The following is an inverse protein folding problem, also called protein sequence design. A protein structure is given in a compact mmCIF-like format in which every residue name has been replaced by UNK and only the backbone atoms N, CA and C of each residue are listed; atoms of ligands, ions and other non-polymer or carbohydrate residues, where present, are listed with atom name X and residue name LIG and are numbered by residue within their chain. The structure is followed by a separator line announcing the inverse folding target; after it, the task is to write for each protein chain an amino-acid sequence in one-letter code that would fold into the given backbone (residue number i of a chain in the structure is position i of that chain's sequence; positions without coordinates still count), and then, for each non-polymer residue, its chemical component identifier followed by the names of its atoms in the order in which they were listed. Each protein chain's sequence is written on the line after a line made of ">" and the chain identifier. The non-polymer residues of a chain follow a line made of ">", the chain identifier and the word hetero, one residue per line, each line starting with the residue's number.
data_IF_076874897774
#
_entry.id   IF_076874897774
#
_cell.length_a   1.000
_cell.length_b   1.000
_cell.length_c   1.000
_cell.angle_alpha   90.00
_cell.angle_beta   90.00
_cell.angle_gamma   90.00
#
_symmetry.space_group_name_H-M   'P 1'
#
loop_
_entity.id
_entity.type
_entity.pdbx_description
1 polymer ?
#
# COMPACT_ATOMS: atom_id res chain seq x y z
N UNK A 1 -3.87 76.29 32.41
CA UNK A 1 -2.76 75.26 31.87
C UNK A 1 -2.62 74.71 32.87
N UNK A 2 -2.78 73.21 32.54
CA UNK A 2 -2.52 72.65 31.22
C UNK A 2 -3.45 71.18 30.81
N UNK A 3 -3.81 71.66 29.72
CA UNK A 3 -4.55 70.47 29.27
C UNK A 3 -3.84 69.27 28.79
N UNK A 4 -3.72 68.34 29.24
CA UNK A 4 -2.97 67.14 28.89
C UNK A 4 -3.83 66.10 28.07
N UNK A 5 -3.06 66.17 26.98
CA UNK A 5 -3.29 65.07 25.65
C UNK A 5 -2.80 63.94 25.68
N UNK A 6 -3.89 63.26 26.20
CA UNK A 6 -3.67 61.14 26.25
C UNK A 6 -3.81 61.03 24.58
N UNK A 7 -2.76 60.51 24.42
CA UNK A 7 -2.98 59.58 22.99
C UNK A 7 -3.20 58.47 23.57
N UNK A 8 -4.32 57.89 23.21
CA UNK A 8 -4.79 56.66 22.62
C UNK A 8 -3.94 55.97 21.86
N UNK A 9 -2.82 55.16 21.59
CA UNK A 9 -2.29 54.30 20.79
C UNK A 9 -3.55 52.93 20.55
N UNK A 10 -4.47 52.81 20.09
CA UNK A 10 -4.86 52.14 19.62
C UNK A 10 -3.88 50.93 18.59
N UNK A 11 -3.40 50.16 19.54
CA UNK A 11 -2.65 48.70 18.47
C UNK A 11 -3.65 47.77 17.87
N UNK A 12 -4.06 47.99 16.63
CA UNK A 12 -5.04 47.06 16.28
C UNK A 12 -3.70 45.91 15.90
N UNK A 13 -3.55 44.95 16.82
CA UNK A 13 -3.19 43.70 16.19
C UNK A 13 -4.02 43.12 15.49
N UNK A 14 -3.85 43.08 14.15
CA UNK A 14 -3.76 42.33 12.94
C UNK A 14 -3.49 40.85 13.27
N UNK A 15 -4.39 40.05 14.25
CA UNK A 15 -4.22 38.43 13.93
C UNK A 15 -4.24 38.00 12.67
N UNK A 16 -3.27 38.35 12.07
CA UNK A 16 -2.90 37.39 10.64
C UNK A 16 -2.75 35.71 11.07
N UNK A 17 -3.83 35.07 10.97
CA UNK A 17 -4.05 33.58 11.19
C UNK A 17 -2.86 33.34 9.92
N UNK A 18 -1.90 32.69 10.10
CA UNK A 18 -1.75 32.19 8.80
C UNK A 18 -2.62 30.75 9.26
N UNK A 19 -3.46 30.66 8.05
CA UNK A 19 -4.00 29.37 7.84
C UNK A 19 -2.56 28.82 7.16
N UNK A 20 -1.93 28.16 7.77
CA UNK A 20 -1.12 27.04 7.51
C UNK A 20 -1.68 26.03 6.74
N UNK A 21 -1.50 26.37 5.28
CA UNK A 21 -1.79 25.53 4.47
C UNK A 21 -1.57 24.18 4.63
N UNK A 22 -2.75 23.14 4.80
CA UNK A 22 -2.05 22.25 5.62
C UNK A 22 -2.78 21.54 4.05
N UNK A 23 -1.55 21.37 3.08
CA UNK A 23 -1.88 20.40 1.99
C UNK A 23 -1.54 18.94 2.75
N UNK A 24 -3.03 18.35 2.96
CA UNK A 24 -2.84 16.64 3.13
C UNK A 24 -4.31 16.62 3.09
N UNK A 25 -4.81 16.44 2.03
CA UNK A 25 -6.03 15.95 1.39
C UNK A 25 -5.30 14.02 1.85
N UNK A 26 -5.89 13.88 3.09
CA UNK A 26 -5.44 12.19 3.12
C UNK A 26 -6.72 11.51 2.14
N UNK A 27 -6.28 11.13 1.22
CA UNK A 27 -6.97 10.34 0.54
C UNK A 27 -7.12 8.67 1.39
N UNK A 28 -8.11 8.38 1.66
CA UNK A 28 -8.58 6.91 2.85
C UNK A 28 -7.57 6.18 2.45
N UNK A 29 -6.73 5.48 2.59
CA UNK A 29 -5.80 4.20 2.61
C UNK A 29 -5.56 3.98 3.80
N UNK A 30 -5.99 2.53 4.16
CA UNK A 30 -5.09 1.80 5.16
C UNK A 30 -3.88 1.36 4.46
N UNK A 31 -2.59 1.55 4.78
CA UNK A 31 -1.40 1.18 4.34
C UNK A 31 -0.67 0.82 5.66
N UNK A 32 -0.27 -1.06 5.14
CA UNK A 32 0.41 -1.78 6.33
C UNK A 32 1.88 -1.87 5.87
N UNK A 33 2.91 -1.57 6.39
CA UNK A 33 4.47 -2.15 6.42
C UNK A 33 4.43 -3.36 7.43
N UNK A 34 4.55 -4.09 6.52
CA UNK A 34 5.03 -5.75 6.66
C UNK A 34 6.19 -6.27 7.19
N UNK A 35 6.22 -6.62 8.38
CA UNK A 35 7.65 -6.79 9.15
C UNK A 35 7.71 -5.73 9.80
N UNK A 36 7.47 -4.50 9.48
CA UNK A 36 7.53 -3.13 9.79
C UNK A 36 7.56 -3.10 11.59
N UNK A 37 8.53 -2.33 12.42
CA UNK A 37 8.11 -2.31 13.72
C UNK A 37 7.45 -1.32 14.37
N UNK A 38 7.66 -0.18 13.68
CA UNK A 38 6.80 1.13 14.16
C UNK A 38 5.68 1.39 13.17
N UNK A 39 4.54 2.43 13.86
CA UNK A 39 4.18 3.68 12.21
C UNK A 39 5.04 4.61 12.42
N UNK A 40 4.33 5.03 10.78
CA UNK A 40 4.99 6.36 10.44
C UNK A 40 4.40 6.87 9.35
N UNK A 41 4.82 8.09 9.08
CA UNK A 41 4.39 8.49 8.45
C UNK A 41 5.59 8.95 6.91
N UNK A 42 5.62 8.61 5.65
CA UNK A 42 6.62 9.10 5.21
C UNK A 42 6.56 10.42 4.29
N UNK A 43 7.62 10.56 3.42
CA UNK A 43 7.60 11.82 3.16
C UNK A 43 6.58 12.38 2.24
N UNK A 44 5.70 11.48 1.74
CA UNK A 44 4.17 11.43 0.50
C UNK A 44 3.34 11.74 1.25
N UNK A 45 2.97 12.37 2.77
CA UNK A 45 2.70 12.24 3.68
C UNK A 45 1.91 10.52 4.33
N UNK A 46 1.71 9.75 3.47
CA UNK A 46 1.13 8.30 3.81
C UNK A 46 1.62 7.87 5.08
N UNK A 47 0.30 7.58 5.87
CA UNK A 47 0.26 6.97 7.36
C UNK A 47 0.31 5.41 6.70
N UNK A 48 2.17 4.99 7.24
CA UNK A 48 1.74 3.26 7.53
C UNK A 48 1.61 2.98 8.91
N UNK A 49 1.13 2.10 8.55
CA UNK A 49 0.68 0.82 10.23
C UNK A 49 1.56 -0.30 10.15
N UNK A 50 2.51 -0.49 11.21
CA UNK A 50 3.47 -1.65 11.42
C UNK A 50 2.07 -2.77 11.82
N UNK A 51 2.25 -3.97 10.82
CA UNK A 51 1.71 -5.34 11.13
C UNK A 51 2.31 -6.08 12.08
N UNK A 52 3.65 -5.69 13.24
CA UNK A 52 3.70 -6.00 14.71
C UNK A 52 3.04 -6.09 15.88
N UNK A 53 1.91 -4.94 15.71
CA UNK A 53 0.66 -5.58 16.64
C UNK A 53 -0.35 -6.36 16.11
N UNK A 54 -0.52 -6.68 15.05
CA UNK A 54 -1.59 -7.96 14.26
C UNK A 54 -0.81 -9.32 14.91
N UNK A 55 -2.02 -10.45 15.18
CA UNK A 55 -1.67 -11.29 15.29
C UNK A 55 -1.37 -12.26 13.89
N UNK A 56 -0.60 -12.15 13.27
CA UNK A 56 -0.29 -12.49 11.85
C UNK A 56 0.59 -12.99 12.45
N UNK A 57 0.84 -14.46 12.08
CA UNK A 57 2.41 -15.90 11.90
C UNK A 57 3.25 -14.86 11.23
N UNK A 58 4.46 -15.30 11.02
CA UNK A 58 5.59 -15.11 9.92
C UNK A 58 6.90 -14.68 10.96
N UNK A 59 8.13 -14.83 9.91
CA UNK A 59 9.23 -14.20 10.10
C UNK A 59 9.16 -13.01 9.50
N UNK A 60 10.45 -11.81 10.42
CA UNK A 60 10.44 -10.73 9.88
C UNK A 60 11.77 -10.92 9.61
N UNK A 61 12.31 -10.07 8.53
CA UNK A 61 13.99 -10.05 7.81
C UNK A 61 13.80 -8.74 7.35
N UNK A 62 14.65 -7.85 7.35
CA UNK A 62 14.77 -6.27 7.07
C UNK A 62 15.80 -6.50 5.97
N UNK A 63 15.76 -6.34 5.04
CA UNK A 63 15.60 -5.84 3.89
C UNK A 63 16.50 -4.63 3.05
N UNK A 64 17.53 -4.63 1.89
CA UNK A 64 17.87 -3.02 1.68
C UNK A 64 16.63 -2.70 0.93
N UNK A 65 16.10 -1.49 0.80
CA UNK A 65 15.51 -1.16 -0.27
C UNK A 65 16.04 -1.04 -2.18
N UNK A 66 14.66 -0.53 -2.96
CA UNK A 66 15.61 -0.68 -3.85
C UNK A 66 16.07 0.72 -3.90
N UNK A 67 17.31 1.20 -4.85
CA UNK A 67 18.03 2.08 -4.95
C UNK A 67 17.02 3.19 -5.25
N UNK A 68 15.86 3.61 -5.84
CA UNK A 68 15.24 4.68 -6.07
C UNK A 68 14.60 5.14 -4.79
N UNK A 69 14.32 4.28 -3.60
CA UNK A 69 13.89 4.83 -2.38
C UNK A 69 15.18 5.59 -1.58
N UNK A 70 16.64 4.47 -1.74
CA UNK A 70 17.61 5.35 -0.99
C UNK A 70 17.83 6.57 -1.66
N UNK A 71 17.89 6.58 -2.45
CA UNK A 71 18.30 8.08 -3.12
C UNK A 71 17.23 8.77 -2.69
N UNK A 72 16.55 9.04 -2.12
CA UNK A 72 15.66 10.03 -1.14
C UNK A 72 15.85 9.81 0.20
N UNK A 73 16.71 10.53 0.82
CA UNK A 73 17.63 10.66 1.95
C UNK A 73 16.60 10.90 3.09
N UNK A 74 16.59 10.02 4.16
CA UNK A 74 15.47 10.03 5.55
C UNK A 74 14.12 9.18 5.02
N UNK A 75 13.62 8.76 3.82
CA UNK A 75 12.70 8.08 3.47
C UNK A 75 13.09 6.24 4.43
N UNK A 76 12.10 6.22 5.90
CA UNK A 76 11.36 5.37 6.19
C UNK A 76 10.79 4.54 4.89
N UNK A 77 10.49 3.62 4.77
CA UNK A 77 10.07 2.68 3.66
C UNK A 77 9.49 1.65 3.85
N UNK A 78 8.48 0.87 2.96
CA UNK A 78 7.38 -0.24 3.57
C UNK A 78 8.59 -1.53 3.08
N UNK A 79 9.51 -0.89 1.94
CA UNK A 79 10.12 -2.32 1.43
C UNK A 79 11.70 -2.24 2.05
N UNK A 80 11.77 -1.88 3.35
CA UNK A 80 12.86 -1.78 4.02
C UNK A 80 12.65 -2.97 5.30
N UNK A 81 11.53 -3.63 5.13
CA UNK A 81 11.28 -5.13 5.56
C UNK A 81 10.59 -6.13 5.29
N UNK A 82 10.26 -7.23 5.18
CA UNK A 82 9.31 -8.11 4.59
C UNK A 82 9.04 -9.12 5.97
N UNK A 83 7.81 -9.40 5.66
CA UNK A 83 7.15 -10.63 6.58
C UNK A 83 7.09 -11.75 5.58
N UNK A 84 7.64 -13.06 5.95
CA UNK A 84 7.94 -14.15 5.70
C UNK A 84 6.84 -15.03 6.00
N UNK A 85 6.59 -15.90 5.21
CA UNK A 85 5.78 -16.76 6.15
C UNK A 85 6.22 -18.60 5.82
N UNK A 86 7.13 -18.69 7.09
CA UNK A 86 7.57 -20.19 6.73
C UNK A 86 6.91 -21.09 7.41
N UNK A 87 6.64 -22.15 6.93
CA UNK A 87 6.18 -23.80 7.11
C UNK A 87 5.31 -24.56 6.25
N UNK A 88 4.57 -25.15 6.65
CA UNK A 88 3.84 -25.81 5.53
C UNK A 88 2.72 -25.50 4.55
N UNK A 89 2.12 -26.72 3.89
CA UNK A 89 1.51 -25.86 2.56
C UNK A 89 -0.09 -24.98 2.86
N UNK A 90 -0.18 -24.01 3.96
CA UNK A 90 -0.83 -23.27 4.53
C UNK A 90 -0.69 -22.11 3.70
N UNK A 91 -2.32 -21.32 4.03
CA UNK A 91 -2.74 -19.89 3.68
C UNK A 91 -2.43 -19.07 5.13
N UNK A 92 -1.57 -18.05 5.07
CA UNK A 92 -1.59 -17.13 5.97
C UNK A 92 -2.05 -15.63 5.16
N UNK A 93 -2.85 -15.16 5.95
CA UNK A 93 -4.18 -13.78 5.66
C UNK A 93 -4.04 -12.52 6.78
N UNK A 94 -3.73 -11.93 6.33
CA UNK A 94 -4.51 -10.19 6.54
C UNK A 94 -6.18 -10.77 6.97
N UNK A 95 -6.58 -9.86 8.07
CA UNK A 95 -7.99 -9.79 8.02
C UNK A 95 -8.28 -8.12 8.48
N UNK A 96 -9.35 -7.67 7.27
CA UNK A 96 -9.65 -6.51 7.52
C UNK A 96 -11.39 -6.30 7.84
N UNK A 97 -11.84 -5.78 9.06
CA UNK A 97 -13.08 -5.55 9.27
C UNK A 97 -13.39 -4.24 9.71
N UNK A 98 -14.69 -4.36 10.24
CA UNK A 98 -15.12 -2.58 9.59
C UNK A 98 -14.52 -1.66 10.88
N UNK A 99 -13.87 -2.09 11.83
CA UNK A 99 -12.94 -1.87 12.82
C UNK A 99 -11.48 -1.41 12.75
N UNK A 100 -10.88 -1.60 11.66
CA UNK A 100 -9.96 -1.95 10.81
C UNK A 100 -10.01 0.00 10.16
N UNK A 101 -11.08 -0.41 8.93
CA UNK A 101 -10.98 0.40 7.68
C UNK A 101 -12.23 0.50 6.99
N UNK A 102 -13.34 0.35 8.12
CA UNK A 102 -14.81 0.88 7.83
C UNK A 102 -14.79 -0.01 6.80
N UNK A 103 -14.80 -1.15 6.55
CA UNK A 103 -15.11 -2.54 5.87
C UNK A 103 -16.55 -3.00 5.55
N UNK A 104 -16.89 -2.71 4.76
CA UNK A 104 -18.15 -2.79 4.67
C UNK A 104 -18.67 -3.49 3.24
N UNK A 105 -19.68 -4.60 3.14
CA UNK A 105 -20.11 -5.48 1.94
C UNK A 105 -20.73 -4.61 1.09
N UNK A 106 -20.15 -5.15 -0.44
CA UNK A 106 -21.42 -4.23 -1.37
C UNK A 106 -20.34 -3.26 -1.45
N UNK A 107 -19.31 -2.69 -0.74
CA UNK A 107 -18.31 -1.40 -0.66
C UNK A 107 -16.98 -2.18 -1.31
N UNK A 108 -16.84 -0.82 -2.66
CA UNK A 108 -15.88 -1.77 -3.78
C UNK A 108 -14.24 -1.02 -3.03
N UNK A 109 -13.62 -2.29 -3.09
CA UNK A 109 -12.19 -1.71 -2.84
C UNK A 109 -10.80 -1.91 -4.09
N UNK A 110 -9.63 -1.05 -3.86
CA UNK A 110 -8.57 -1.07 -4.66
C UNK A 110 -7.64 -1.65 -3.43
N UNK A 111 -7.00 -3.05 -3.77
CA UNK A 111 -6.02 -3.58 -2.79
C UNK A 111 -4.32 -3.57 -3.52
N UNK A 112 -4.17 -3.42 -3.44
CA UNK A 112 -2.53 -3.37 -3.98
C UNK A 112 -1.44 -4.25 -2.61
N UNK A 113 -0.88 -5.34 -3.10
CA UNK A 113 0.22 -5.99 -2.29
C UNK A 113 1.68 -5.94 -2.90
N UNK A 114 2.50 -5.24 -2.76
CA UNK A 114 3.89 -5.17 -2.91
C UNK A 114 4.96 -6.06 -2.20
N UNK A 115 5.64 -6.53 -2.89
CA UNK A 115 6.78 -7.61 -2.54
C UNK A 115 8.18 -6.82 -3.13
N UNK A 116 9.24 -7.29 -2.58
CA UNK A 116 10.14 -6.81 -1.98
C UNK A 116 11.72 -7.85 -1.37
N UNK A 117 11.96 -8.00 -2.16
CA UNK A 117 13.32 -9.18 -1.43
C UNK A 117 14.52 -8.54 -1.21
N UNK A 118 14.94 -7.94 -2.40
CA UNK A 118 16.20 -7.36 -2.58
C UNK A 118 17.45 -7.90 -3.10
N UNK A 119 18.13 -8.49 -2.83
CA UNK A 119 19.59 -9.22 -2.86
C UNK A 119 20.04 -10.81 -1.90
N UNK A 120 18.81 -11.07 -0.70
CA UNK A 120 19.10 -11.66 0.37
C UNK A 120 17.65 -12.50 -0.02
N UNK A 121 16.87 -13.31 0.05
CA UNK A 121 15.90 -14.04 0.37
C UNK A 121 16.75 -15.50 1.34
N UNK A 122 16.12 -15.92 2.44
CA UNK A 122 17.05 -16.43 3.40
C UNK A 122 16.11 -17.92 3.10
N UNK A 123 15.23 -18.52 2.41
CA UNK A 123 14.88 -19.71 1.76
C UNK A 123 14.66 -20.42 0.42
N UNK A 124 15.09 -21.82 0.15
CA UNK A 124 15.48 -22.26 -0.89
C UNK A 124 14.27 -21.82 -2.16
N UNK A 125 14.72 -21.92 -3.32
CA UNK A 125 13.27 -21.25 -4.30
C UNK A 125 13.69 -22.90 -4.90
N UNK A 126 12.02 -23.48 -5.26
CA UNK A 126 12.03 -24.61 -6.56
C UNK A 126 13.00 -24.28 -7.80
N UNK A 127 12.65 -22.84 -8.44
CA UNK A 127 13.20 -22.87 -9.99
C UNK A 127 14.20 -21.77 -8.97
N UNK A 128 15.50 -22.11 -9.47
CA UNK A 128 16.88 -21.36 -9.70
C UNK A 128 16.83 -19.74 -9.51
N UNK A 129 16.87 -19.17 -8.50
CA UNK A 129 16.51 -17.55 -8.41
C UNK A 129 15.01 -17.06 -8.71
N UNK A 130 14.35 -17.70 -8.38
CA UNK A 130 12.96 -17.52 -8.51
C UNK A 130 11.97 -18.27 -7.79
N UNK A 131 11.56 -17.04 -6.85
CA UNK A 131 10.02 -17.44 -5.79
C UNK A 131 8.76 -16.89 -6.83
N UNK A 132 8.42 -18.26 -6.54
CA UNK A 132 6.88 -18.33 -6.83
C UNK A 132 5.89 -18.75 -5.38
N UNK A 133 4.43 -18.10 -5.36
CA UNK A 133 3.39 -18.73 -4.26
C UNK A 133 2.28 -18.33 -4.82
N UNK A 134 1.14 -17.96 -4.12
CA UNK A 134 -0.29 -17.72 -4.42
C UNK A 134 -0.67 -16.87 -3.62
N UNK A 135 -1.02 -15.64 -4.17
CA UNK A 135 -2.34 -14.49 -3.59
C UNK A 135 -3.39 -15.09 -3.93
N UNK A 136 -4.22 -14.99 -2.75
CA UNK A 136 -5.09 -14.98 -2.51
C UNK A 136 -6.33 -13.97 -2.51
N UNK A 137 -7.56 -13.32 -2.73
CA UNK A 137 -8.92 -12.49 -1.90
C UNK A 137 -9.84 -13.57 -1.44
N UNK A 138 -9.90 -13.68 -0.14
CA UNK A 138 -11.19 -14.63 0.55
C UNK A 138 -10.13 -16.29 0.02
N UNK A 139 -10.82 -17.00 -0.66
CA UNK A 139 -10.25 -18.26 -0.71
C UNK A 139 -10.21 -18.49 -2.27
N UNK A 140 -10.08 -17.35 -2.80
CA UNK A 140 -9.93 -17.20 -4.73
C UNK A 140 -8.52 -16.69 -5.08
N UNK A 141 -8.11 -17.52 -6.02
CA UNK A 141 -6.48 -17.39 -6.16
C UNK A 141 -6.86 -15.89 -7.08
N UNK A 142 -5.88 -15.06 -6.57
CA UNK A 142 -6.26 -13.73 -7.39
C UNK A 142 -5.27 -13.72 -8.10
N UNK A 143 -3.32 -14.07 -7.70
CA UNK A 143 -2.59 -13.88 -8.69
C UNK A 143 -1.48 -14.78 -8.06
N UNK A 144 -0.66 -15.58 -9.28
CA UNK A 144 0.72 -16.04 -9.30
C UNK A 144 1.58 -14.83 -9.03
N UNK A 145 2.02 -15.17 -7.21
CA UNK A 145 3.42 -14.24 -7.52
C UNK A 145 4.77 -14.66 -8.08
N UNK A 146 5.32 -14.18 -8.91
CA UNK A 146 6.67 -14.97 -9.23
C UNK A 146 7.41 -13.56 -9.42
N UNK A 147 8.74 -13.43 -8.57
CA UNK A 147 10.02 -12.86 -8.97
C UNK A 147 11.20 -13.10 -8.65
N UNK A 148 12.05 -12.45 -9.40
CA UNK A 148 13.77 -13.22 -10.15
C UNK A 148 14.36 -12.23 -8.82
N UNK A 149 15.41 -13.04 -8.54
CA UNK A 149 16.30 -12.90 -7.44
C UNK A 149 17.74 -12.57 -8.26
N UNK A 150 18.50 -11.67 -7.68
CA UNK A 150 18.70 -10.49 -6.81
C UNK A 150 17.80 -9.85 -7.59
N UNK A 151 16.66 -9.09 -6.52
CA UNK A 151 15.74 -7.82 -7.49
C UNK A 151 16.65 -6.47 -7.73
N UNK A 152 16.99 -5.62 -8.65
CA UNK A 152 17.91 -4.74 -8.89
C UNK A 152 16.38 -3.56 -9.55
N UNK A 153 15.30 -3.62 -9.77
CA UNK A 153 14.67 -2.44 -10.29
C UNK A 153 13.57 -2.05 -9.50
N UNK A 154 12.47 -2.47 -9.43
CA UNK A 154 11.35 -2.11 -8.61
C UNK A 154 10.64 -3.35 -8.26
N UNK A 155 9.79 -2.85 -7.13
CA UNK A 155 9.40 -4.39 -6.59
C UNK A 155 7.98 -4.31 -7.32
N UNK A 156 7.89 -5.78 -7.43
CA UNK A 156 6.58 -6.27 -7.81
C UNK A 156 5.13 -6.08 -7.30
N UNK A 157 4.17 -5.66 -7.85
CA UNK A 157 2.92 -5.05 -7.55
C UNK A 157 2.17 -5.27 -7.96
N UNK A 158 1.25 -6.57 -6.98
CA UNK A 158 -0.55 -6.89 -7.65
C UNK A 158 -1.20 -5.64 -7.15
N UNK A 159 -2.37 -5.39 -8.33
CA UNK A 159 -3.74 -5.19 -7.84
C UNK A 159 -4.72 -5.11 -8.04
N UNK A 160 -6.04 -4.99 -7.42
CA UNK A 160 -7.11 -5.94 -7.89
C UNK A 160 -8.07 -5.02 -7.37
N UNK A 161 -9.56 -5.06 -7.57
CA UNK A 161 -10.35 -4.18 -7.33
C UNK A 161 -11.25 -5.55 -6.80
N UNK A 162 -12.10 -5.31 -5.59
CA UNK A 162 -12.97 -6.03 -5.16
C UNK A 162 -13.92 -5.47 -4.76
N UNK A 163 -15.55 -5.74 -5.07
CA UNK A 163 -16.57 -5.72 -4.11
C UNK A 163 -16.74 -6.81 -2.83
N UNK A 164 -16.41 -6.17 -1.72
CA UNK A 164 -16.45 -6.57 -0.61
C UNK A 164 -18.13 -7.76 -0.59
N UNK A 165 -17.80 -8.95 -0.62
CA UNK A 165 -18.60 -10.42 -0.27
C UNK A 165 -19.28 -10.20 1.31
N UNK A 166 -18.23 -10.33 2.63
CA UNK A 166 -19.08 -9.48 3.66
C UNK A 166 -18.33 -8.25 4.32
N UNK A 167 -18.81 -8.04 5.24
CA UNK A 167 -17.78 -7.11 6.11
C UNK A 167 -16.63 -6.94 6.64
N UNK A 168 -15.39 -8.03 5.84
CA UNK A 168 -14.23 -8.09 6.15
C UNK A 168 -13.52 -8.39 4.53
N UNK A 169 -12.35 -8.29 4.86
CA UNK A 169 -11.78 -8.76 3.63
C UNK A 169 -10.26 -9.73 3.89
N UNK A 170 -10.28 -10.79 3.31
CA UNK A 170 -9.23 -11.35 3.64
C UNK A 170 -8.31 -11.67 2.39
N UNK A 171 -6.91 -10.80 2.64
CA UNK A 171 -6.34 -11.25 2.02
C UNK A 171 -4.73 -12.31 2.19
N UNK A 172 -4.44 -13.35 1.07
CA UNK A 172 -3.89 -14.32 1.66
C UNK A 172 -2.84 -14.62 0.98
N UNK A 173 -1.56 -15.35 1.37
CA UNK A 173 -0.32 -15.93 0.36
C UNK A 173 -0.35 -16.76 1.08
N UNK A 174 -0.30 -17.80 -0.10
CA UNK A 174 -0.27 -19.35 0.37
C UNK A 174 1.08 -19.41 -0.58
N UNK A 175 1.47 -20.94 0.33
CA UNK A 175 2.21 -22.44 -0.12
C UNK A 175 1.47 -23.31 -0.59
N UNK A 176 0.97 -23.43 -1.79
CA UNK A 176 0.21 -24.34 -2.41
C UNK A 176 0.32 -25.90 -2.56
N UNK A 177 1.87 -26.14 -2.48
CA UNK A 177 2.52 -27.49 -2.46
C UNK A 177 3.74 -27.51 -2.20
N UNK A 178 4.51 -28.39 -2.46
CA UNK A 178 6.02 -28.54 -2.28
C UNK A 178 7.10 -28.40 -3.28
N UNK A 179 6.14 -28.37 -4.46
CA UNK A 179 6.96 -28.69 -5.73
C UNK A 179 6.60 -27.77 -6.92
N UNK A 180 5.62 -26.94 -6.33
CA UNK A 180 5.36 -25.32 -7.47
C UNK A 180 5.27 -24.10 -6.41
N UNK A 181 5.12 -24.50 -5.11
CA UNK A 181 5.59 -23.27 -4.01
C UNK A 181 5.89 -23.19 -3.79
N UNK A 182 6.98 -21.93 -3.70
CA UNK A 182 8.07 -21.49 -2.41
C UNK A 182 7.19 -21.14 -1.18
N UNK A 183 8.17 -20.62 -0.75
CA UNK A 183 8.08 -19.77 1.09
C UNK A 183 7.27 -18.37 0.67
N UNK A 184 5.90 -17.91 1.09
CA UNK A 184 5.28 -16.63 0.26
C UNK A 184 6.00 -15.60 1.17
N UNK A 185 6.29 -13.91 0.88
CA UNK A 185 6.24 -13.41 1.77
C UNK A 185 5.66 -12.31 1.01
N UNK A 186 5.72 -10.57 1.75
CA UNK A 186 4.91 -9.78 1.49
C UNK A 186 5.72 -8.50 2.26
N UNK A 187 6.17 -7.03 1.32
CA UNK A 187 6.54 -6.13 1.58
C UNK A 187 5.63 -4.95 2.08
N UNK A 188 3.83 -5.21 1.39
CA UNK A 188 3.15 -3.70 1.44
C UNK A 188 2.32 -3.83 1.24
N UNK A 189 1.01 -3.70 2.30
CA UNK A 189 -0.38 -4.06 1.97
C UNK A 189 -1.12 -2.57 1.93
N UNK A 190 -1.72 -2.45 0.85
CA UNK A 190 -2.73 -1.16 0.77
C UNK A 190 -4.11 -1.18 0.66
N UNK A 191 -4.78 -1.25 1.15
CA UNK A 191 -6.61 -0.55 1.02
C UNK A 191 -6.83 0.45 0.93
N UNK A 192 -7.58 0.76 -0.49
CA UNK A 192 -8.16 2.02 -0.76
C UNK A 192 -9.57 1.69 -0.82
N UNK A 193 -10.64 2.19 -0.18
CA UNK A 193 -11.91 2.53 -0.04
C UNK A 193 -12.44 3.11 -1.21
N UNK A 194 -13.36 2.64 -2.90
CA UNK A 194 -13.62 3.46 -3.76
C UNK A 194 -15.42 4.04 -3.49
N UNK A 195 -15.05 5.58 -3.37
CA UNK A 195 -16.05 6.63 -3.43
C UNK A 195 -17.32 6.39 -4.33
N UNK A 196 -16.76 6.13 -5.52
CA UNK A 196 -17.73 5.10 -6.50
C UNK A 196 -17.43 4.08 -7.39
N UNK A 197 -18.43 3.01 -7.41
CA UNK A 197 -18.49 2.22 -8.24
C UNK A 197 -17.37 2.86 -9.85
N UNK A 198 -16.20 2.10 -9.59
CA UNK A 198 -15.22 3.01 -10.77
C UNK A 198 -16.10 3.44 -12.00
N UNK A 199 -15.46 4.29 -12.38
CA UNK A 199 -16.02 5.29 -13.16
C UNK A 199 -16.80 4.51 -14.55
N UNK A 200 -18.33 5.27 -14.56
CA UNK A 200 -19.54 4.69 -15.64
C UNK A 200 -18.80 4.39 -16.86
N UNK A 201 -17.78 3.93 -17.50
CA UNK A 201 -17.66 3.28 -18.84
C UNK A 201 -18.29 1.70 -18.40
N UNK A 202 -19.91 1.21 -17.76
CA UNK A 202 -19.75 0.28 -17.38
C UNK A 202 -18.58 -0.41 -16.45
N UNK A 203 -18.75 -0.73 -15.27
CA UNK A 203 -18.18 -1.54 -14.64
C UNK A 203 -19.05 -2.81 -14.78
N UNK A 204 -18.42 -3.38 -16.14
CA UNK A 204 -18.78 -4.34 -17.29
C UNK A 204 -19.97 -5.17 -16.18
N UNK A 205 -20.86 -6.07 -16.33
CA UNK A 205 -21.93 -6.94 -15.90
C UNK A 205 -20.71 -7.65 -15.22
N UNK A 206 -19.65 -8.34 -15.52
CA UNK A 206 -18.39 -8.75 -15.04
C UNK A 206 -17.99 -8.28 -14.07
N UNK A 207 -18.16 -7.06 -13.31
CA UNK A 207 -17.09 -6.32 -11.59
C UNK A 207 -18.56 -6.17 -10.89
N UNK A 208 -18.76 -7.83 -10.37
CA UNK A 208 -19.92 -8.13 -9.53
C UNK A 208 -19.24 -8.86 -8.17
N UNK A 209 -19.87 -8.66 -7.01
CA UNK A 209 -19.23 -9.86 -6.21
C UNK A 209 -19.16 -10.99 -6.59
N UNK A 210 -18.12 -11.33 -6.00
CA UNK A 210 -17.62 -12.90 -6.44
C UNK A 210 -16.68 -12.71 -7.87
N UNK A 211 -16.22 -11.11 -8.15
CA UNK A 211 -15.54 -11.29 -9.80
C UNK A 211 -14.75 -10.48 -9.82
N UNK A 212 -13.58 -10.40 -9.02
CA UNK A 212 -12.79 -9.31 -9.38
C UNK A 212 -12.29 -9.03 -10.64
N UNK A 213 -11.51 -7.37 -10.47
CA UNK A 213 -10.94 -7.49 -11.66
C UNK A 213 -9.21 -7.08 -11.03
N UNK A 214 -8.33 -7.70 -11.82
CA UNK A 214 -6.87 -7.55 -11.71
C UNK A 214 -6.57 -6.42 -12.74
N UNK A 215 -5.36 -5.83 -12.15
CA UNK A 215 -4.20 -4.90 -13.27
C UNK A 215 -3.55 -5.98 -13.79
N UNK A 216 -4.09 -5.86 -15.77
CA UNK A 216 -3.02 -5.82 -16.14
C UNK A 216 -1.79 -5.29 -16.91
N UNK A 217 -2.57 -3.85 -16.85
CA UNK A 217 -1.69 -2.84 -17.09
C UNK A 217 -1.41 -1.36 -16.79
N UNK A 218 -0.53 -0.51 -16.28
CA UNK A 218 -1.33 0.59 -16.48
C UNK A 218 -0.32 1.35 -17.52
N UNK A 219 -0.88 2.34 -18.30
CA UNK A 219 0.25 3.72 -19.10
C UNK A 219 -0.45 4.66 -18.51
N UNK A 220 0.88 5.71 -18.24
CA UNK A 220 0.77 7.02 -18.51
C UNK A 220 0.80 7.06 -19.94
N UNK A 221 -0.44 8.09 -20.57
CA UNK A 221 0.34 8.45 -21.91
C UNK A 221 0.90 10.02 -21.89
N UNK A 222 1.16 10.88 -20.87
CA UNK A 222 1.06 12.03 -20.69
C UNK A 222 2.62 12.81 -20.23
N UNK A 223 3.28 12.00 -19.28
CA UNK A 223 4.65 12.82 -19.43
C UNK A 223 5.88 11.21 -19.09
N UNK A 224 7.12 10.98 -18.85
CA UNK A 224 7.99 10.25 -18.93
C UNK A 224 7.99 10.72 -17.22
N UNK A 225 8.11 9.37 -16.65
CA UNK A 225 8.62 8.75 -15.39
C UNK A 225 9.85 9.35 -14.87
N UNK A 226 10.52 9.62 -16.16
CA UNK A 226 11.58 10.54 -15.43
C UNK A 226 12.07 11.62 -14.68
N UNK A 227 11.09 12.54 -14.96
CA UNK A 227 10.83 14.13 -14.97
C UNK A 227 10.28 14.49 -13.86
N UNK A 228 9.86 13.63 -12.76
CA UNK A 228 9.40 12.88 -11.56
C UNK A 228 9.15 11.42 -10.53
N UNK A 229 10.80 11.19 -9.87
CA UNK A 229 10.85 9.53 -9.77
C UNK A 229 9.74 9.26 -9.03
N UNK A 230 8.78 10.26 -8.51
CA UNK A 230 7.81 9.46 -8.08
C UNK A 230 6.37 9.81 -8.45
N UNK A 231 6.43 10.25 -9.97
CA UNK A 231 5.09 9.80 -10.58
C UNK A 231 4.88 8.37 -10.93
N UNK A 232 5.96 8.03 -11.28
CA UNK A 232 6.08 6.14 -11.42
C UNK A 232 5.48 5.43 -10.55
N UNK A 233 5.40 6.11 -9.41
CA UNK A 233 4.63 4.89 -8.08
C UNK A 233 3.06 6.17 -7.93
N UNK A 234 2.41 5.83 -8.48
CA UNK A 234 0.68 6.76 -8.37
C UNK A 234 0.40 6.33 -7.29
N UNK A 235 0.58 5.45 -5.96
CA UNK A 235 0.22 5.55 -4.79
C UNK A 235 0.10 7.03 -4.12
N UNK A 236 0.60 8.13 -4.70
CA UNK A 236 0.99 9.68 -4.32
C UNK A 236 0.35 10.11 -5.35
N UNK A 237 -0.10 9.82 -6.58
CA UNK A 237 -1.02 11.06 -7.66
C UNK A 237 -2.44 11.02 -7.23
N UNK A 238 -2.55 12.29 -6.04
CA UNK A 238 -3.75 13.11 -5.18
C UNK A 238 -4.87 12.88 -6.51
N UNK A 239 -4.38 12.86 -8.04
CA UNK A 239 -5.63 13.16 -8.75
C UNK A 239 -6.21 12.32 -9.42
N UNK A 240 -5.34 10.99 -9.57
CA UNK A 240 -6.21 9.98 -11.16
C UNK A 240 -7.42 9.15 -10.72
N UNK A 241 -7.74 9.47 -9.81
CA UNK A 241 -9.44 8.43 -9.57
C UNK A 241 -9.70 9.17 -9.16
N UNK A 242 -9.93 10.91 -9.59
CA UNK A 242 -10.90 11.50 -8.72
C UNK A 242 -11.35 12.73 -9.70
N UNK A 243 -11.00 13.48 -11.21
CA UNK A 243 -11.31 13.78 -12.02
C UNK A 243 -10.36 13.58 -13.31
#
# INVERSE_FOLDING_TARGET
>A
MVLRLVIVVLVIGLNCKCIEGQSAISVNFLAIDCGGSLNYVDSNGMNWISDNSTDIDGEVLAVDPPEYIKARANSTSPLSSIRIFPGGYSKHCYLFGPDDYNISKNSAYLIRASFWAGSLFPYSTISQNTISFKLLIYTDEWETVQIDLPQSGREVNKEIYVIAIRNEIEVCLARTSPNNSDTPFISSLILRKLDTALPPVTASKKFTEGRPLMLVKRTNYGVSDEAHPGSADIRYSLNIYGL
#
